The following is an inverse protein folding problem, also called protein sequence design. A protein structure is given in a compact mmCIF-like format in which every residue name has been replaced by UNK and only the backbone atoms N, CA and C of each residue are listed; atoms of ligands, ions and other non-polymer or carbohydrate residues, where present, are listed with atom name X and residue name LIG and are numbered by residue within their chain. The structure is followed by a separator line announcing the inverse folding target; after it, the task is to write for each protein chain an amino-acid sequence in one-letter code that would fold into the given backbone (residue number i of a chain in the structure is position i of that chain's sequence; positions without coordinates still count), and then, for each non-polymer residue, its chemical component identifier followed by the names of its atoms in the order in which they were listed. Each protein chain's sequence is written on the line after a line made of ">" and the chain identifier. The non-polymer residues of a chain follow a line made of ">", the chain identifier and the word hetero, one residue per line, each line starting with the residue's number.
data_IF_032820351306
#
_entry.id   IF_032820351306
#
_cell.length_a   1.000
_cell.length_b   1.000
_cell.length_c   1.000
_cell.angle_alpha   90.00
_cell.angle_beta   90.00
_cell.angle_gamma   90.00
#
_symmetry.space_group_name_H-M   'P 1'
#
loop_
_entity.id
_entity.type
_entity.pdbx_description
1 polymer ?
#
# COMPACT_ATOMS: atom_id res chain seq x y z
N UNK A 1 20.74 5.01 -16.64
CA UNK A 1 20.52 4.44 -15.18
C UNK A 1 19.45 3.32 -15.34
N UNK A 2 20.10 2.17 -14.40
CA UNK A 2 19.67 0.86 -13.86
C UNK A 2 18.98 1.19 -12.27
N UNK A 3 17.27 0.84 -12.46
CA UNK A 3 16.84 0.90 -10.94
C UNK A 3 16.49 -0.64 -10.94
N UNK A 4 16.57 -1.02 -9.20
CA UNK A 4 16.38 -2.57 -8.89
C UNK A 4 15.23 -2.39 -7.64
N UNK A 5 14.05 -2.11 -7.90
CA UNK A 5 13.28 -2.42 -6.74
C UNK A 5 13.75 -3.66 -5.86
N UNK A 6 14.15 -3.91 -4.72
CA UNK A 6 13.50 -4.97 -3.50
C UNK A 6 12.84 -4.36 -2.55
N UNK A 7 12.87 -5.29 -1.94
CA UNK A 7 11.53 -5.50 -0.52
C UNK A 7 11.51 -3.54 0.38
N UNK A 8 12.43 -3.34 0.57
CA UNK A 8 12.71 -1.81 0.94
C UNK A 8 13.50 -1.03 0.43
N UNK A 9 13.94 -1.43 -0.55
CA UNK A 9 14.97 -0.51 -0.99
C UNK A 9 15.04 0.05 -3.06
N UNK A 10 15.32 1.00 -3.08
CA UNK A 10 15.74 0.78 -4.52
C UNK A 10 17.20 1.00 -4.49
N UNK A 11 17.51 -0.06 -5.50
CA UNK A 11 18.81 -0.04 -5.89
C UNK A 11 19.25 1.21 -6.67
N UNK A 12 20.19 1.97 -6.99
CA UNK A 12 20.03 2.75 -8.25
C UNK A 12 21.86 2.27 -9.00
N UNK A 13 21.96 1.44 -10.20
CA UNK A 13 22.57 1.26 -10.43
C UNK A 13 23.23 1.70 -11.63
N UNK A 14 24.81 2.13 -12.25
CA UNK A 14 25.27 2.83 -13.43
C UNK A 14 25.55 1.35 -13.73
N UNK A 15 26.32 2.10 -15.16
CA UNK A 15 26.77 0.84 -16.00
C UNK A 15 28.03 1.70 -16.28
N UNK A 16 29.56 0.96 -16.14
CA UNK A 16 30.59 1.21 -16.62
C UNK A 16 31.28 0.78 -17.58
N UNK A 17 32.00 1.38 -18.14
CA UNK A 17 32.63 0.28 -19.33
C UNK A 17 33.76 -0.45 -18.45
N UNK A 18 34.01 -1.50 -18.45
CA UNK A 18 35.34 -1.96 -18.00
C UNK A 18 36.14 -2.84 -19.52
N UNK A 19 37.41 -1.97 -19.47
CA UNK A 19 38.14 -1.84 -20.53
C UNK A 19 39.12 -3.44 -20.74
N UNK A 20 39.04 -4.26 -19.53
CA UNK A 20 39.67 -5.48 -19.47
C UNK A 20 38.48 -6.76 -19.80
N UNK A 21 37.55 -6.36 -19.49
CA UNK A 21 36.27 -7.09 -19.50
C UNK A 21 35.58 -7.23 -20.91
N UNK A 22 35.81 -6.00 -21.80
CA UNK A 22 35.28 -4.98 -23.28
C UNK A 22 33.84 -5.42 -22.56
N UNK A 23 33.93 -4.95 -21.88
CA UNK A 23 32.13 -4.99 -21.34
C UNK A 23 31.69 -4.15 -20.72
N UNK A 24 30.43 -3.89 -20.61
CA UNK A 24 29.89 -2.72 -19.04
C UNK A 24 29.39 -3.89 -17.96
N UNK A 25 30.37 -3.02 -17.61
CA UNK A 25 30.15 -3.44 -15.60
C UNK A 25 28.69 -2.48 -14.67
N UNK A 26 28.22 -3.25 -14.26
CA UNK A 26 27.10 -2.55 -12.87
C UNK A 26 27.65 -2.22 -11.86
N UNK A 27 27.75 -1.14 -11.13
CA UNK A 27 28.13 -0.53 -10.44
C UNK A 27 26.77 0.11 -9.31
N UNK A 28 26.60 -0.81 -8.14
CA UNK A 28 25.51 0.13 -7.16
C UNK A 28 26.16 1.11 -6.77
N UNK A 29 25.38 2.30 -7.12
CA UNK A 29 26.09 3.82 -7.14
C UNK A 29 25.32 4.00 -5.16
N UNK A 30 24.19 3.69 -5.16
CA UNK A 30 23.12 3.90 -4.08
C UNK A 30 21.93 3.02 -3.73
N UNK A 31 21.55 3.64 -2.41
CA UNK A 31 20.53 3.13 -2.20
C UNK A 31 19.16 4.14 -1.87
N UNK A 32 17.72 3.68 -2.16
CA UNK A 32 17.06 5.05 -1.93
C UNK A 32 15.73 4.26 -0.67
N UNK A 33 15.39 4.39 0.05
CA UNK A 33 13.92 3.90 0.75
C UNK A 33 13.35 3.90 0.00
N UNK A 34 11.91 2.83 0.18
CA UNK A 34 11.16 2.83 -0.58
C UNK A 34 9.92 3.85 0.42
N UNK A 35 10.24 3.60 1.61
CA UNK A 35 9.02 4.75 2.78
C UNK A 35 9.48 6.21 2.27
N UNK A 36 10.36 6.24 2.42
CA UNK A 36 11.02 7.77 2.54
C UNK A 36 11.78 7.80 0.83
N UNK A 37 10.91 8.18 -0.13
CA UNK A 37 11.34 8.94 -1.26
C UNK A 37 12.19 9.86 -1.77
N UNK A 38 13.63 10.15 -1.40
CA UNK A 38 13.87 11.12 -1.59
C UNK A 38 15.58 10.74 -1.74
N UNK A 39 16.15 11.41 -2.53
CA UNK A 39 17.50 11.15 -2.76
C UNK A 39 18.40 11.89 -1.99
N UNK A 40 19.60 10.45 -0.70
CA UNK A 40 20.74 11.23 -0.11
C UNK A 40 21.50 11.83 0.17
N UNK A 41 22.25 12.63 0.79
CA UNK A 41 23.24 13.17 0.55
C UNK A 41 24.91 12.36 -0.11
N UNK A 42 24.26 11.05 0.31
CA UNK A 42 25.37 9.95 -0.49
C UNK A 42 25.04 10.09 -2.01
N UNK A 43 23.72 9.62 -2.08
CA UNK A 43 23.70 9.99 -3.50
C UNK A 43 23.75 11.26 -4.11
N UNK A 44 23.84 12.89 -3.73
CA UNK A 44 24.28 13.66 -4.15
C UNK A 44 25.82 13.83 -5.06
N UNK A 45 26.67 13.05 -3.70
CA UNK A 45 28.20 12.97 -3.72
C UNK A 45 28.32 12.11 -5.01
N UNK A 46 27.96 10.96 -5.12
CA UNK A 46 28.31 9.75 -5.30
C UNK A 46 27.63 9.61 -7.64
N UNK A 47 27.06 11.30 -7.45
CA UNK A 47 26.20 11.00 -9.14
C UNK A 47 26.87 12.28 -9.94
N UNK A 48 26.58 12.19 -10.80
CA UNK A 48 26.66 13.45 -12.06
C UNK A 48 25.95 14.25 -12.17
N UNK A 49 25.39 14.91 -12.43
CA UNK A 49 24.01 16.00 -12.32
C UNK A 49 23.05 15.30 -13.70
N UNK A 50 23.46 14.61 -14.38
CA UNK A 50 22.89 13.70 -15.34
C UNK A 50 22.24 12.95 -14.80
N UNK A 51 23.06 11.94 -14.48
CA UNK A 51 22.75 11.05 -13.40
C UNK A 51 21.48 11.25 -12.58
N UNK A 52 21.69 12.18 -11.70
CA UNK A 52 20.79 13.31 -10.70
C UNK A 52 19.36 13.19 -11.22
N UNK A 53 19.63 14.32 -12.65
CA UNK A 53 18.34 14.05 -13.03
C UNK A 53 17.49 13.20 -13.45
N UNK A 54 18.03 11.85 -13.67
CA UNK A 54 17.64 10.60 -14.25
C UNK A 54 17.10 9.99 -12.82
N UNK A 55 17.64 9.94 -11.93
CA UNK A 55 17.04 9.75 -10.18
C UNK A 55 15.93 10.43 -10.50
N UNK A 56 16.21 11.79 -10.35
CA UNK A 56 14.66 12.84 -10.06
C UNK A 56 13.29 12.19 -10.72
N UNK A 57 13.50 11.88 -11.76
CA UNK A 57 12.24 11.65 -13.08
C UNK A 57 11.83 10.28 -12.29
N UNK A 58 12.66 9.64 -11.85
CA UNK A 58 12.44 7.56 -11.96
C UNK A 58 11.38 8.20 -10.37
N UNK A 59 11.65 8.70 -9.63
CA UNK A 59 11.36 8.68 -8.02
C UNK A 59 10.01 9.72 -8.36
N UNK A 60 9.66 11.12 -9.46
CA UNK A 60 8.62 11.41 -9.63
C UNK A 60 7.65 10.60 -10.59
N UNK A 61 7.87 10.12 -11.46
CA UNK A 61 7.28 8.60 -12.05
C UNK A 61 6.42 7.73 -11.06
N UNK A 62 7.54 6.97 -10.18
CA UNK A 62 6.98 6.41 -9.00
C UNK A 62 6.22 6.95 -8.68
N UNK A 63 6.33 8.23 -7.74
CA UNK A 63 4.92 8.77 -6.76
C UNK A 63 4.18 8.62 -8.03
N UNK A 64 4.07 9.31 -9.10
CA UNK A 64 2.57 9.71 -9.97
C UNK A 64 2.14 8.19 -10.04
N UNK A 65 2.73 7.22 -10.07
CA UNK A 65 2.15 5.75 -10.42
C UNK A 65 1.47 5.66 -8.88
N UNK A 66 2.10 5.63 -8.01
CA UNK A 66 1.79 5.09 -6.78
C UNK A 66 0.66 6.03 -6.19
N UNK A 67 0.76 6.84 -6.76
CA UNK A 67 -0.61 8.24 -6.55
C UNK A 67 -2.40 7.88 -7.62
N UNK A 68 -1.86 7.45 -8.60
CA UNK A 68 -2.83 6.53 -9.55
C UNK A 68 -3.26 5.30 -9.09
N UNK A 69 -2.58 4.47 -8.63
CA UNK A 69 -3.01 3.45 -8.24
C UNK A 69 -4.25 3.13 -6.80
N UNK A 70 -3.31 3.93 -6.16
CA UNK A 70 -4.07 4.51 -4.59
C UNK A 70 -5.23 5.37 -5.20
N UNK A 71 -5.32 5.94 -5.79
CA UNK A 71 -6.55 6.94 -6.26
C UNK A 71 -7.95 5.86 -7.21
N UNK A 72 -7.09 4.66 -8.41
CA UNK A 72 -8.39 4.12 -8.86
C UNK A 72 -8.34 3.23 -7.87
N UNK A 73 -7.85 2.57 -6.95
CA UNK A 73 -8.27 1.68 -5.96
C UNK A 73 -9.39 2.26 -4.99
N UNK A 74 -8.88 3.51 -4.46
CA UNK A 74 -9.90 4.51 -4.01
C UNK A 74 -11.17 4.56 -4.90
N UNK A 75 -11.27 4.99 -6.30
CA UNK A 75 -12.47 4.84 -6.65
C UNK A 75 -12.84 3.62 -7.00
N UNK A 76 -12.45 2.14 -7.15
CA UNK A 76 -12.98 0.75 -7.07
C UNK A 76 -13.89 0.55 -6.04
N UNK A 77 -13.40 1.36 -4.55
CA UNK A 77 -13.36 0.52 -3.40
C UNK A 77 -15.04 1.56 -2.99
N UNK A 78 -15.21 2.71 -3.40
CA UNK A 78 -15.86 3.91 -3.03
C UNK A 78 -17.46 3.57 -2.97
N UNK A 79 -18.11 2.51 -4.24
CA UNK A 79 -19.37 2.40 -4.04
C UNK A 79 -19.65 1.48 -2.71
N UNK A 80 -18.52 0.36 -2.67
CA UNK A 80 -18.88 -0.78 -1.20
C UNK A 80 -18.87 -0.21 0.67
N UNK A 81 -17.94 1.60 0.19
CA UNK A 81 -17.63 2.35 1.28
C UNK A 81 -19.24 3.27 1.39
N UNK A 82 -19.49 3.44 0.21
CA UNK A 82 -20.75 4.64 0.48
C UNK A 82 -22.18 3.68 1.01
N UNK A 83 -22.34 2.52 0.71
CA UNK A 83 -23.47 1.32 1.41
C UNK A 83 -22.96 1.30 2.68
N UNK A 84 -21.66 0.76 3.04
CA UNK A 84 -21.48 0.68 4.43
C UNK A 84 -21.70 1.96 5.22
N UNK A 85 -21.49 3.29 4.49
CA UNK A 85 -21.98 4.41 5.25
C UNK A 85 -23.19 4.83 5.83
N UNK A 86 -24.10 4.40 4.56
CA UNK A 86 -25.84 4.50 4.32
C UNK A 86 -26.16 3.41 5.57
N UNK A 87 -25.42 2.40 5.77
CA UNK A 87 -26.15 1.57 6.98
C UNK A 87 -26.02 2.16 8.12
N UNK A 88 -24.43 2.73 8.22
CA UNK A 88 -24.25 3.75 9.77
C UNK A 88 -25.29 5.01 10.31
N UNK A 89 -25.21 5.98 9.04
CA UNK A 89 -26.29 6.46 9.35
C UNK A 89 -28.13 5.99 9.15
N UNK A 90 -28.39 4.86 9.14
CA UNK A 90 -29.93 4.24 9.59
C UNK A 90 -29.63 4.16 11.27
N UNK A 91 -28.41 3.56 11.59
CA UNK A 91 -28.70 3.33 13.01
C UNK A 91 -27.84 4.68 14.23
N UNK A 92 -27.36 5.75 13.44
CA UNK A 92 -26.59 7.09 14.06
C UNK A 92 -27.26 8.34 13.61
N UNK A 93 -27.41 9.05 14.73
CA UNK A 93 -28.15 10.34 14.96
C UNK A 93 -27.20 10.89 15.94
N UNK A 94 -26.41 11.03 16.47
CA UNK A 94 -25.37 11.68 17.33
C UNK A 94 -24.75 12.94 16.75
N UNK A 95 -24.18 13.69 17.27
CA UNK A 95 -23.51 14.84 16.78
C UNK A 95 -22.02 14.83 15.94
N UNK A 96 -21.39 13.48 15.68
CA UNK A 96 -20.47 13.24 15.26
C UNK A 96 -20.67 12.66 13.50
N UNK A 97 -22.24 11.68 13.74
CA UNK A 97 -23.31 11.43 12.74
C UNK A 97 -23.35 12.87 11.93
N UNK A 98 -23.37 14.33 12.52
CA UNK A 98 -23.64 14.97 11.53
C UNK A 98 -22.82 15.72 10.84
N UNK A 99 -21.55 15.59 11.36
CA UNK A 99 -20.32 16.04 11.07
C UNK A 99 -20.16 15.26 9.54
N UNK A 100 -20.01 13.53 9.90
CA UNK A 100 -19.58 12.67 8.75
C UNK A 100 -20.88 13.49 7.98
N UNK A 101 -22.17 13.42 7.86
CA UNK A 101 -22.75 13.30 6.80
C UNK A 101 -22.57 15.14 5.84
N UNK A 102 -22.30 15.70 7.16
CA UNK A 102 -21.65 17.31 6.43
C UNK A 102 -20.69 17.19 5.29
N UNK A 103 -19.10 16.16 5.50
CA UNK A 103 -18.23 16.04 4.98
C UNK A 103 -18.55 15.24 3.80
N UNK A 104 -19.60 14.03 3.46
CA UNK A 104 -19.89 13.26 2.91
C UNK A 104 -20.51 14.29 1.65
N UNK A 105 -21.31 15.08 2.26
CA UNK A 105 -22.05 15.74 1.47
C UNK A 105 -20.82 16.35 0.21
N UNK A 106 -20.26 17.54 1.11
CA UNK A 106 -19.30 17.89 0.13
C UNK A 106 -18.44 17.25 -0.82
N UNK A 107 -17.91 16.15 -0.58
CA UNK A 107 -17.12 15.18 -1.37
C UNK A 107 -17.91 14.35 -2.26
N UNK A 108 -19.21 14.57 -1.97
CA UNK A 108 -20.41 14.19 -3.13
C UNK A 108 -20.54 15.15 -4.28
N UNK A 109 -20.46 16.56 -3.84
CA UNK A 109 -20.54 17.59 -4.65
C UNK A 109 -19.64 17.81 -5.79
N UNK A 110 -18.06 17.53 -4.72
CA UNK A 110 -17.37 17.68 -5.46
C UNK A 110 -17.13 16.40 -6.54
N UNK A 111 -17.67 15.50 -6.24
CA UNK A 111 -17.31 13.94 -6.89
C UNK A 111 -18.17 14.00 -8.42
N UNK A 112 -19.59 14.99 -8.06
CA UNK A 112 -20.47 15.31 -9.09
C UNK A 112 -20.07 15.78 -10.07
N UNK A 113 -19.07 17.20 -9.43
CA UNK A 113 -18.35 17.89 -10.77
C UNK A 113 -17.37 17.60 -11.56
N UNK A 114 -16.53 16.54 -10.71
CA UNK A 114 -15.48 15.82 -11.65
C UNK A 114 -16.52 14.67 -12.34
N UNK A 115 -17.51 14.00 -12.07
CA UNK A 115 -17.60 13.29 -13.32
C UNK A 115 -18.50 13.77 -14.45
N UNK A 116 -19.04 15.33 -14.34
CA UNK A 116 -19.77 16.17 -15.10
C UNK A 116 -18.36 16.68 -15.93
N UNK A 117 -17.48 17.05 -15.56
CA UNK A 117 -16.37 17.64 -16.40
C UNK A 117 -15.72 16.18 -17.34
N UNK A 118 -15.32 15.34 -16.63
CA UNK A 118 -15.27 14.08 -17.14
C UNK A 118 -15.98 13.73 -18.31
N UNK A 119 -17.38 14.11 -18.45
CA UNK A 119 -18.05 13.93 -19.51
C UNK A 119 -18.58 12.34 -19.25
N UNK A 120 -19.10 12.09 -17.65
CA UNK A 120 -19.27 10.72 -17.62
C UNK A 120 -21.05 11.45 -16.82
N UNK A 121 -21.88 12.00 -17.09
CA UNK A 121 -22.90 12.74 -16.86
C UNK A 121 -24.03 12.15 -17.15
N UNK A 122 -25.28 11.67 -15.84
CA UNK A 122 -26.12 10.91 -15.67
C UNK A 122 -26.72 10.64 -16.92
N UNK A 123 -27.07 11.15 -17.75
CA UNK A 123 -27.92 10.70 -18.83
C UNK A 123 -27.00 9.73 -19.82
N UNK A 124 -25.82 10.58 -20.19
CA UNK A 124 -24.44 9.91 -21.33
C UNK A 124 -24.21 8.04 -20.30
N UNK A 125 -24.00 8.14 -19.42
CA UNK A 125 -23.72 6.89 -18.46
C UNK A 125 -24.89 5.82 -18.47
N UNK A 126 -26.11 6.52 -17.67
CA UNK A 126 -27.20 5.46 -18.00
C UNK A 126 -27.79 5.16 -19.32
N UNK A 127 -27.62 5.92 -20.30
CA UNK A 127 -28.06 5.44 -21.58
C UNK A 127 -27.04 4.64 -22.09
N UNK A 128 -25.40 4.75 -22.22
CA UNK A 128 -24.44 4.16 -22.30
C UNK A 128 -24.81 2.15 -21.40
N UNK A 129 -25.21 2.39 -20.16
CA UNK A 129 -25.32 1.27 -19.37
C UNK A 129 -26.59 0.37 -20.15
N UNK A 130 -27.92 1.04 -20.38
CA UNK A 130 -29.12 0.58 -21.56
C UNK A 130 -28.57 0.04 -22.58
N UNK A 131 -27.84 0.32 -23.44
CA UNK A 131 -27.54 0.37 -24.37
C UNK A 131 -26.59 -1.43 -24.36
N UNK A 132 -25.78 -1.45 -23.50
CA UNK A 132 -25.25 -2.37 -22.89
C UNK A 132 -25.86 -3.82 -23.23
N UNK A 133 -26.65 -3.29 -21.55
CA UNK A 133 -27.84 -4.65 -21.11
C UNK A 133 -28.17 -5.16 -22.40
N UNK A 134 -29.10 -4.07 -23.68
CA UNK A 134 -29.41 -4.49 -24.94
C UNK A 134 -29.08 -5.06 -25.93
N UNK A 135 -27.85 -5.37 -25.80
CA UNK A 135 -26.45 -6.10 -26.36
C UNK A 135 -26.06 -7.72 -26.19
N UNK A 136 -26.33 -7.50 -24.99
CA UNK A 136 -25.89 -8.74 -23.71
C UNK A 136 -26.89 -9.32 -24.06
N UNK A 137 -28.65 -9.00 -24.05
CA UNK A 137 -29.26 -10.26 -24.75
C UNK A 137 -29.44 -10.70 -25.79
N UNK A 138 -28.73 -10.60 -26.77
CA UNK A 138 -28.40 -11.34 -27.94
C UNK A 138 -27.38 -12.27 -28.61
N UNK A 139 -26.83 -12.89 -27.48
CA UNK A 139 -26.42 -14.09 -27.65
C UNK A 139 -25.84 -14.71 -26.57
N UNK A 140 -26.84 -15.90 -26.17
CA UNK A 140 -26.84 -17.09 -25.12
C UNK A 140 -28.06 -17.79 -25.45
N UNK A 141 -28.07 -18.57 -26.97
CA UNK A 141 -29.00 -19.65 -26.94
C UNK A 141 -27.79 -21.02 -27.23
N UNK A 142 -27.11 -21.31 -26.11
CA UNK A 142 -26.52 -22.84 -26.55
C UNK A 142 -27.48 -24.09 -26.51
N UNK A 143 -27.58 -24.75 -27.84
CA UNK A 143 -28.25 -26.02 -27.94
C UNK A 143 -27.91 -26.93 -26.60
N UNK A 144 -28.75 -27.39 -26.26
CA UNK A 144 -28.69 -29.09 -25.30
C UNK A 144 -28.55 -29.98 -26.28
N UNK A 145 -27.19 -30.29 -26.00
CA UNK A 145 -26.92 -32.10 -26.33
C UNK A 145 -25.98 -32.57 -25.06
N UNK A 146 -25.70 -33.58 -25.21
CA UNK A 146 -25.69 -35.33 -24.49
C UNK A 146 -24.98 -35.01 -23.38
N UNK A 147 -25.83 -35.35 -22.33
CA UNK A 147 -25.35 -36.43 -21.25
C UNK A 147 -24.86 -37.51 -21.94
N UNK A 148 -23.96 -38.45 -21.07
CA UNK A 148 -24.04 -39.55 -20.95
C UNK A 148 -24.02 -39.77 -19.27
N UNK A 149 -24.10 -40.95 -19.12
CA UNK A 149 -24.02 -41.07 -17.01
C UNK A 149 -23.08 -41.79 -16.69
N UNK A 150 -22.70 -41.48 -15.37
CA UNK A 150 -22.13 -42.68 -14.60
C UNK A 150 -20.44 -42.82 -14.66
N UNK A 151 -19.98 -42.25 -13.11
CA UNK A 151 -19.01 -43.40 -12.66
C UNK A 151 -18.74 -43.18 -10.79
N UNK A 152 -18.78 -44.05 -10.12
CA UNK A 152 -19.34 -44.33 -9.17
C UNK A 152 -18.47 -44.20 -7.77
N UNK A 153 -19.38 -44.16 -7.13
CA UNK A 153 -19.29 -43.64 -5.94
C UNK A 153 -18.63 -44.37 -4.95
N UNK A 154 -17.24 -43.99 -4.41
CA UNK A 154 -16.70 -44.76 -3.06
C UNK A 154 -16.51 -43.50 -2.13
N UNK A 155 -17.28 -44.46 -0.77
CA UNK A 155 -17.53 -44.43 0.27
C UNK A 155 -16.21 -43.77 1.11
N UNK A 156 -16.78 -42.98 2.47
CA UNK A 156 -16.02 -42.92 3.36
C UNK A 156 -15.97 -43.51 4.60
N UNK A 157 -14.39 -44.31 4.90
CA UNK A 157 -14.15 -45.00 6.00
C UNK A 157 -14.09 -44.38 7.38
N UNK A 158 -14.33 -44.42 8.04
CA UNK A 158 -15.01 -44.09 9.44
C UNK A 158 -14.18 -45.29 10.37
N UNK A 159 -13.64 -44.64 11.16
CA UNK A 159 -12.89 -45.63 12.85
C UNK A 159 -11.63 -46.10 12.20
N UNK A 160 -10.92 -45.90 13.60
CA UNK A 160 -11.02 -45.88 15.08
C UNK A 160 -9.51 -45.17 15.56
N UNK A 161 -9.33 -44.30 16.77
CA UNK A 161 -8.80 -44.34 17.95
C UNK A 161 -7.54 -45.13 18.06
N UNK A 162 -6.61 -44.16 18.75
CA UNK A 162 -6.03 -44.42 19.72
C UNK A 162 -4.99 -43.12 20.24
N UNK A 163 -5.41 -42.55 21.56
CA UNK A 163 -4.71 -41.80 22.34
C UNK A 163 -3.65 -42.42 22.56
N UNK A 164 -2.73 -41.94 24.30
CA UNK A 164 -1.22 -40.77 23.46
C UNK A 164 -0.27 -41.69 24.41
N UNK A 165 1.16 -41.45 23.25
CA UNK A 165 2.17 -41.79 24.31
C UNK A 165 3.35 -40.40 24.27
N UNK A 166 3.31 -39.81 24.85
CA UNK A 166 4.66 -39.09 25.87
C UNK A 166 5.70 -40.71 26.33
N UNK A 167 6.87 -40.33 26.26
CA UNK A 167 7.74 -38.92 26.60
C UNK A 167 9.38 -39.23 25.80
N UNK A 168 9.95 -37.75 25.53
CA UNK A 168 11.41 -37.78 26.04
C UNK A 168 12.21 -36.79 26.14
N UNK A 169 12.72 -36.40 27.32
CA UNK A 169 13.05 -35.02 27.61
C UNK A 169 14.63 -35.21 27.02
N UNK A 170 15.70 -33.81 26.60
CA UNK A 170 17.03 -33.21 26.62
C UNK A 170 17.08 -32.78 25.37
N UNK A 171 18.17 -31.37 25.61
CA UNK A 171 18.59 -31.05 26.67
C UNK A 171 18.71 -29.51 27.01
N UNK A 172 18.89 -29.00 27.88
CA UNK A 172 19.43 -27.43 28.01
C UNK A 172 21.00 -27.59 28.13
N UNK A 173 21.52 -25.92 27.58
CA UNK A 173 22.15 -25.34 28.54
C UNK A 173 21.98 -23.93 28.71
N UNK A 174 21.59 -23.50 29.52
CA UNK A 174 22.74 -22.87 30.86
C UNK A 174 23.31 -21.53 30.01
N UNK A 175 23.18 -20.62 30.18
CA UNK A 175 23.85 -18.99 30.27
C UNK A 175 22.81 -17.58 31.21
N UNK A 176 23.50 -17.83 32.71
CA UNK A 176 23.38 -16.56 33.25
C UNK A 176 25.06 -15.95 33.40
N UNK A 177 25.01 -14.96 33.90
CA UNK A 177 24.34 -13.52 34.16
C UNK A 177 25.02 -12.53 34.01
N UNK A 178 24.48 -11.34 33.72
CA UNK A 178 25.51 -9.93 33.96
C UNK A 178 24.70 -8.81 34.67
N UNK A 179 24.63 -8.34 35.68
CA UNK A 179 24.49 -6.98 36.69
C UNK A 179 23.96 -5.68 34.98
N UNK A 180 23.22 -5.11 36.44
CA UNK A 180 22.95 -3.63 36.69
C UNK A 180 24.14 -3.05 36.51
N UNK A 181 23.57 -1.49 35.76
CA UNK A 181 24.15 -0.62 35.79
C UNK A 181 23.56 0.76 35.83
N UNK A 182 23.66 1.06 37.12
CA UNK A 182 22.68 2.46 37.52
C UNK A 182 23.62 3.36 36.98
N UNK A 183 23.36 4.73 36.46
CA UNK A 183 24.14 5.85 36.53
C UNK A 183 23.04 6.98 36.37
N UNK A 184 22.69 7.85 38.28
CA UNK A 184 22.58 8.64 38.39
C UNK A 184 23.33 9.72 37.72
N UNK A 185 23.05 11.14 37.35
CA UNK A 185 23.62 12.33 36.87
C UNK A 185 23.00 13.52 37.46
N UNK A 186 22.89 14.06 38.72
CA UNK A 186 22.16 15.02 38.93
C UNK A 186 23.21 16.71 38.89
N UNK A 187 22.45 17.42 38.38
CA UNK A 187 22.96 18.82 38.79
C UNK A 187 22.13 20.17 37.91
N UNK A 188 21.14 20.81 38.28
CA UNK A 188 20.71 21.74 39.18
C UNK A 188 21.81 23.16 39.63
N UNK A 189 21.71 24.16 39.05
CA UNK A 189 21.89 25.37 39.29
C UNK A 189 21.14 25.94 38.04
N UNK A 190 20.09 26.79 38.84
CA UNK A 190 19.92 27.82 39.53
C UNK A 190 20.54 29.10 39.80
N UNK A 191 20.08 29.98 40.26
CA UNK A 191 20.68 31.40 40.19
C UNK A 191 20.17 31.85 38.56
N UNK A 192 19.09 33.00 39.21
CA UNK A 192 18.67 33.72 39.78
C UNK A 192 19.07 35.15 39.18
N UNK A 193 17.84 35.59 38.85
CA UNK A 193 18.30 37.04 37.98
C UNK A 193 17.29 38.13 38.33
N UNK A 194 16.40 38.24 39.38
CA UNK A 194 15.43 39.23 39.46
C UNK A 194 15.66 40.61 39.12
N UNK A 195 14.40 41.60 38.63
CA UNK A 195 14.10 42.82 39.01
C UNK A 195 14.87 44.14 37.65
N UNK A 196 14.45 44.55 37.06
CA UNK A 196 13.74 45.61 37.31
C UNK A 196 14.09 47.21 36.20
N UNK A 197 13.61 48.70 36.41
CA UNK A 197 12.09 48.59 35.53
C UNK A 197 13.02 50.01 34.55
N UNK A 198 12.00 50.99 34.07
CA UNK A 198 11.32 52.00 33.85
C UNK A 198 12.37 52.94 33.05
N UNK A 199 11.42 53.07 31.75
CA UNK A 199 11.41 54.64 31.00
C UNK A 199 10.47 55.16 30.15
#
# INVERSE_FOLDING_TARGET
>A
MQFRERRRVIQVIRTVYDPDLKRGRSEVVGKIDKAALAVTDKLQKGCTPEELSEILTYLDDRRNRLRNEAVRAGAETLPAQMREAAEYFRTHRDGEAREFATEIRLAWEELKAALRDSGFSKNKVLKKAGERNKAGDRVEAPARDAQPAAQPVMEPVAKAAAEPEAPTAEATPAGKPRAKRTRAGKAVADLGGTASPVS
#
